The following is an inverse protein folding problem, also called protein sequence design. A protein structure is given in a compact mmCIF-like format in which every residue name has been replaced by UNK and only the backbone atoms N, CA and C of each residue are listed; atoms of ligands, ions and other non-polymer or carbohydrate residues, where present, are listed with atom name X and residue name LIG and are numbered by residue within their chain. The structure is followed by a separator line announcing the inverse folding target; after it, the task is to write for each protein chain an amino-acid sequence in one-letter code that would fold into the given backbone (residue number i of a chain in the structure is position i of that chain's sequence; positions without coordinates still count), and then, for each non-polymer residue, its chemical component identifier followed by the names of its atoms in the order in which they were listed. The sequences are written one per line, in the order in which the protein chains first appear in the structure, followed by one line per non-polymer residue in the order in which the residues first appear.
data_IF_077098119366
#
_entry.id   IF_077098119366
#
_cell.length_a   1.000
_cell.length_b   1.000
_cell.length_c   1.000
_cell.angle_alpha   90.00
_cell.angle_beta   90.00
_cell.angle_gamma   90.00
#
_symmetry.space_group_name_H-M   'P 1'
#
loop_
_entity.id
_entity.type
_entity.pdbx_description
1 polymer ?
#
# COMPACT_ATOMS: atom_id res chain seq x y z
N UNK A 1 16.82 -6.92 -11.03
CA UNK A 1 15.37 -6.46 -10.68
C UNK A 1 14.84 -5.68 -10.36
N UNK A 2 15.38 -4.60 -9.59
CA UNK A 2 14.97 -3.34 -9.44
C UNK A 2 15.10 -2.50 -10.31
N UNK A 3 16.20 -2.13 -11.28
CA UNK A 3 15.86 -1.51 -12.49
C UNK A 3 14.83 -1.21 -13.56
N UNK A 4 14.22 -2.45 -13.88
CA UNK A 4 13.02 -3.20 -14.42
C UNK A 4 11.98 -3.15 -14.07
N UNK A 5 11.62 -3.54 -12.52
CA UNK A 5 11.04 -2.60 -11.63
C UNK A 5 10.29 -1.46 -11.94
N UNK A 6 11.26 -0.55 -11.70
CA UNK A 6 11.51 1.00 -11.56
C UNK A 6 11.11 1.79 -12.86
N UNK A 7 11.55 0.68 -13.91
CA UNK A 7 10.99 1.05 -15.30
C UNK A 7 9.71 0.90 -15.73
N UNK A 8 9.03 -0.16 -15.32
CA UNK A 8 7.79 -0.31 -15.37
C UNK A 8 7.03 0.65 -14.19
N UNK A 9 7.02 0.47 -13.51
CA UNK A 9 6.44 1.49 -12.66
C UNK A 9 6.19 3.25 -12.69
N UNK A 10 7.33 3.41 -13.46
CA UNK A 10 7.19 4.62 -14.32
C UNK A 10 6.44 5.02 -15.14
N UNK A 11 6.05 3.62 -15.94
CA UNK A 11 4.97 3.62 -17.21
C UNK A 11 3.85 3.73 -16.73
N UNK A 12 3.44 3.01 -15.74
CA UNK A 12 2.29 2.54 -14.93
C UNK A 12 1.93 3.70 -14.50
N UNK A 13 2.94 4.56 -13.80
CA UNK A 13 2.37 5.54 -13.02
C UNK A 13 2.15 7.24 -13.86
N UNK A 14 2.97 7.20 -15.55
CA UNK A 14 2.47 8.41 -15.88
C UNK A 14 1.08 8.10 -16.47
N UNK A 15 0.62 7.04 -16.97
CA UNK A 15 -0.78 6.41 -17.12
C UNK A 15 -1.92 6.28 -16.21
N UNK A 16 -1.53 6.29 -14.76
CA UNK A 16 -2.10 6.43 -13.57
C UNK A 16 -3.83 7.59 -13.52
N UNK A 17 -4.54 7.41 -13.81
CA UNK A 17 -5.77 8.25 -13.00
C UNK A 17 -6.00 8.82 -11.74
N UNK A 18 -4.92 8.08 -10.66
CA UNK A 18 -4.95 8.75 -9.27
C UNK A 18 -4.16 10.06 -9.60
N UNK A 19 -5.28 11.36 -9.09
CA UNK A 19 -4.23 12.89 -8.86
C UNK A 19 -3.19 12.85 -7.66
N UNK A 20 -2.05 11.92 -7.70
CA UNK A 20 -0.93 11.93 -6.35
C UNK A 20 0.34 12.38 -8.05
N UNK A 21 1.59 12.96 -7.00
CA UNK A 21 2.66 13.37 -8.30
C UNK A 21 2.97 11.70 -8.07
N UNK A 22 3.83 11.51 -9.44
CA UNK A 22 4.32 10.27 -9.83
C UNK A 22 5.77 10.59 -8.82
N UNK A 23 6.38 11.84 -8.49
CA UNK A 23 7.90 11.19 -8.12
C UNK A 23 7.38 10.56 -6.97
N UNK A 24 6.00 11.26 -5.75
CA UNK A 24 5.63 10.47 -4.59
C UNK A 24 5.69 9.07 -4.75
N UNK A 25 4.42 8.46 -5.36
CA UNK A 25 4.47 7.19 -6.11
C UNK A 25 5.83 6.57 -6.20
N UNK A 26 6.98 7.13 -7.06
CA UNK A 26 8.02 6.37 -7.37
C UNK A 26 8.73 6.32 -6.09
N UNK A 27 8.87 7.71 -5.04
CA UNK A 27 9.56 7.24 -3.92
C UNK A 27 9.05 6.01 -2.81
N UNK A 28 7.66 6.11 -2.65
CA UNK A 28 6.94 5.00 -2.05
C UNK A 28 7.35 3.70 -2.64
N UNK A 29 7.46 3.84 -3.82
CA UNK A 29 7.77 2.25 -4.43
C UNK A 29 8.93 1.74 -4.17
N UNK A 30 10.16 2.46 -4.57
CA UNK A 30 11.36 2.37 -4.35
C UNK A 30 11.72 2.06 -3.15
N UNK A 31 11.18 2.65 -1.90
CA UNK A 31 11.21 2.51 -0.65
C UNK A 31 10.44 0.75 -0.81
N UNK A 32 9.83 0.62 -1.18
CA UNK A 32 8.75 -1.09 -0.47
C UNK A 32 10.31 -2.00 -1.18
N UNK A 33 10.53 -1.42 -2.60
CA UNK A 33 11.53 -2.09 -2.95
C UNK A 33 13.05 -2.58 -2.45
N UNK A 34 13.46 -1.83 -1.89
CA UNK A 34 14.57 -1.35 -1.20
C UNK A 34 14.23 -2.47 0.34
N UNK A 35 13.43 -2.15 0.86
CA UNK A 35 12.67 -3.21 1.92
C UNK A 35 12.81 -4.73 1.33
N UNK A 36 11.61 -4.92 0.26
CA UNK A 36 12.19 -6.36 -0.04
C UNK A 36 13.61 -6.88 -0.47
N UNK A 37 14.63 -6.21 -1.16
CA UNK A 37 15.94 -6.48 -1.44
C UNK A 37 16.65 -6.68 0.07
N UNK A 38 16.49 -5.89 1.17
CA UNK A 38 17.21 -5.86 2.52
C UNK A 38 16.63 -6.96 3.43
N UNK A 39 15.13 -7.10 3.06
CA UNK A 39 14.33 -8.03 4.54
C UNK A 39 13.40 -8.88 3.59
N UNK A 40 13.61 -10.33 4.63
CA UNK A 40 12.58 -11.61 3.87
C UNK A 40 11.48 -11.82 4.78
N UNK A 41 10.51 -12.44 4.41
CA UNK A 41 9.36 -12.86 4.83
C UNK A 41 8.29 -11.68 5.83
N UNK A 42 7.79 -11.14 5.30
CA UNK A 42 7.55 -9.57 5.52
C UNK A 42 6.37 -9.08 4.97
N UNK A 43 5.30 -8.74 5.50
CA UNK A 43 3.93 -8.09 5.19
C UNK A 43 4.44 -6.60 5.40
N UNK A 44 3.66 -5.85 4.03
CA UNK A 44 3.71 -4.33 4.44
C UNK A 44 2.29 -4.15 3.21
N UNK A 45 1.81 -3.17 4.04
CA UNK A 45 0.58 -2.42 3.44
C UNK A 45 0.69 -0.68 3.84
N UNK A 46 0.74 -0.25 2.20
CA UNK A 46 1.23 1.33 2.30
C UNK A 46 -0.46 1.64 1.82
N UNK A 47 -1.30 2.64 2.21
CA UNK A 47 -2.05 3.42 2.12
C UNK A 47 -1.55 5.59 1.31
N UNK A 48 -1.01 5.50 -0.03
CA UNK A 48 -0.47 6.72 -0.18
C UNK A 48 -2.00 7.42 -0.86
N UNK A 49 -1.83 8.90 -0.12
CA UNK A 49 -3.25 9.81 -0.27
C UNK A 49 -3.89 9.38 0.50
N UNK A 50 -3.96 9.23 1.92
CA UNK A 50 -4.59 9.35 3.07
C UNK A 50 -5.64 10.80 2.83
N UNK A 51 -6.22 10.78 3.86
CA UNK A 51 -7.19 12.24 4.27
C UNK A 51 -8.41 11.70 5.23
N UNK A 52 -8.06 12.70 5.83
CA UNK A 52 -8.69 12.68 7.50
C UNK A 52 -10.21 12.57 7.47
N UNK A 53 -10.95 12.07 6.58
CA UNK A 53 -12.14 12.03 6.12
C UNK A 53 -12.78 10.19 6.35
N UNK A 54 -11.47 9.51 6.06
CA UNK A 54 -11.39 8.66 6.13
C UNK A 54 -11.28 7.74 7.50
N UNK A 55 -10.91 8.75 8.35
CA UNK A 55 -10.82 8.40 10.12
C UNK A 55 -11.85 7.08 10.42
N UNK A 56 -12.92 7.23 10.41
CA UNK A 56 -13.97 6.13 10.70
C UNK A 56 -13.64 4.95 10.23
N UNK A 57 -12.67 5.09 9.09
CA UNK A 57 -12.25 3.26 8.86
C UNK A 57 -10.92 3.22 9.34
N UNK A 58 -10.26 3.79 10.43
CA UNK A 58 -8.81 3.24 10.68
C UNK A 58 -9.30 2.86 12.48
N UNK A 59 -8.60 1.79 13.40
CA UNK A 59 -8.45 1.41 14.12
C UNK A 59 -7.75 1.22 14.66
N UNK A 60 -6.62 1.71 15.93
CA UNK A 60 -5.48 1.53 16.54
C UNK A 60 -5.22 0.47 17.79
N UNK A 61 -5.02 -1.08 17.46
CA UNK A 61 -4.96 -1.68 18.53
C UNK A 61 -3.83 -1.73 19.11
N UNK A 62 -2.54 -1.14 18.87
CA UNK A 62 -1.25 -1.02 20.19
C UNK A 62 -1.37 0.70 19.44
N UNK A 63 -1.25 2.01 20.42
CA UNK A 63 -0.75 2.96 19.71
C UNK A 63 1.03 2.75 20.39
N UNK A 64 1.64 2.05 20.55
CA UNK A 64 2.96 1.94 20.39
C UNK A 64 3.46 1.51 19.05
N UNK A 65 2.66 0.86 18.42
CA UNK A 65 2.99 -0.07 16.89
C UNK A 65 3.11 2.01 15.97
N UNK A 66 1.95 2.86 16.34
CA UNK A 66 2.01 4.21 15.80
C UNK A 66 3.21 5.03 15.92
N UNK A 67 4.49 4.54 15.74
CA UNK A 67 5.76 5.32 16.18
C UNK A 67 5.83 6.74 15.04
N UNK A 68 4.98 6.70 14.34
CA UNK A 68 5.14 8.23 13.59
C UNK A 68 4.60 9.65 14.07
N UNK A 69 3.62 9.20 14.68
CA UNK A 69 3.03 10.23 15.10
C UNK A 69 3.46 10.93 16.42
N UNK A 70 4.76 10.66 16.57
CA UNK A 70 5.99 11.29 17.44
C UNK A 70 7.16 11.76 16.39
N UNK A 71 7.22 10.99 14.86
CA UNK A 71 7.98 11.40 14.15
C UNK A 71 7.68 11.69 12.66
N UNK A 72 7.58 13.26 12.80
CA UNK A 72 7.11 13.80 11.08
C UNK A 72 7.67 13.67 10.32
N UNK A 73 7.91 12.37 9.54
CA UNK A 73 8.66 11.99 8.35
C UNK A 73 8.22 12.21 6.98
N UNK A 74 8.55 12.81 5.81
CA UNK A 74 7.69 13.42 4.84
C UNK A 74 8.52 12.32 3.43
N UNK A 75 7.98 11.41 2.86
CA UNK A 75 8.53 10.61 1.80
C UNK A 75 8.94 11.16 0.80
N UNK A 76 8.55 12.02 0.64
CA UNK A 76 9.02 13.56 -0.37
C UNK A 76 10.38 13.92 -0.39
N UNK A 77 10.69 13.88 1.08
CA UNK A 77 12.32 14.15 1.61
C UNK A 77 12.89 13.15 2.15
N UNK A 78 12.90 11.81 1.73
CA UNK A 78 13.43 10.25 1.95
C UNK A 78 15.01 10.96 2.22
N UNK A 79 15.42 11.58 1.44
CA UNK A 79 17.10 11.59 0.93
C UNK A 79 17.67 12.05 2.04
N UNK A 80 16.73 13.18 2.93
CA UNK A 80 17.04 13.87 4.44
C UNK A 80 16.91 13.32 5.70
N UNK A 81 16.36 12.20 5.42
CA UNK A 81 16.22 11.18 6.90
C UNK A 81 16.69 10.43 6.60
N UNK A 82 17.86 9.96 7.07
CA UNK A 82 18.96 8.69 6.74
C UNK A 82 18.38 7.68 8.25
N UNK A 83 17.18 7.78 8.92
CA UNK A 83 16.47 6.84 9.90
C UNK A 83 15.48 6.78 9.46
N UNK A 84 14.75 7.00 8.26
CA UNK A 84 13.18 6.43 7.57
C UNK A 84 13.23 5.35 7.24
N UNK A 85 14.52 4.81 6.72
CA UNK A 85 14.30 3.59 6.12
C UNK A 85 14.40 2.77 7.59
N UNK A 86 15.15 2.52 8.78
CA UNK A 86 15.55 2.23 9.80
C UNK A 86 13.95 2.29 10.36
N UNK A 87 13.43 3.04 10.40
CA UNK A 87 11.93 3.35 10.39
C UNK A 87 11.15 2.11 10.10
N UNK A 88 10.96 2.81 9.05
CA UNK A 88 9.88 1.69 8.11
C UNK A 88 10.16 0.44 8.31
N UNK A 89 11.38 0.22 8.34
CA UNK A 89 12.21 -1.40 8.25
C UNK A 89 11.83 -1.71 9.99
N UNK A 90 11.32 -0.77 10.97
CA UNK A 90 11.01 -1.39 12.53
C UNK A 90 9.68 -1.24 12.51
N UNK A 91 8.21 -0.92 11.09
CA UNK A 91 7.49 -1.11 11.16
C UNK A 91 6.74 -2.19 10.63
N UNK A 92 8.30 -2.92 9.58
CA UNK A 92 7.60 -4.17 9.03
C UNK A 92 7.35 -5.58 10.31
N UNK A 93 7.43 -5.38 11.07
CA UNK A 93 7.28 -6.26 12.37
C UNK A 93 6.00 -5.97 13.00
N UNK A 94 4.82 -4.57 12.54
CA UNK A 94 3.89 -4.40 13.25
C UNK A 94 2.42 -5.03 11.88
N UNK A 95 1.70 -5.15 12.72
CA UNK A 95 0.38 -5.93 11.68
C UNK A 95 -0.38 -4.77 11.79
N UNK A 96 -0.41 -3.71 10.28
CA UNK A 96 -1.57 -2.81 9.66
C UNK A 96 -0.84 -2.45 8.97
N UNK A 97 -1.51 -0.73 9.15
CA UNK A 97 -1.27 -0.03 7.43
C UNK A 97 -0.56 1.01 7.90
N UNK A 98 0.40 1.31 7.06
CA UNK A 98 1.32 2.73 7.38
C UNK A 98 0.18 4.03 6.32
N UNK A 99 -0.34 5.03 6.95
CA UNK A 99 -1.04 6.10 6.33
C UNK A 99 0.01 7.07 6.24
N UNK A 100 0.17 7.59 4.90
CA UNK A 100 0.67 8.42 4.03
C UNK A 100 -0.49 9.30 3.11
N UNK A 101 0.17 10.77 3.53
CA UNK A 101 -0.89 11.71 3.11
C UNK A 101 -1.04 11.93 1.76
N UNK A 102 -1.38 12.98 0.96
CA UNK A 102 -1.31 13.85 -0.58
C UNK A 102 0.32 14.43 -1.07
N UNK A 103 0.71 14.75 0.50
CA UNK A 103 1.98 15.80 0.61
C UNK A 103 3.78 14.64 0.68
N UNK A 104 2.72 13.56 1.10
CA UNK A 104 4.02 12.06 1.13
C UNK A 104 4.62 12.07 2.88
N UNK A 105 3.57 12.88 4.00
CA UNK A 105 4.06 12.74 5.17
C UNK A 105 2.96 11.63 5.93
N UNK A 106 3.97 10.31 6.71
CA UNK A 106 3.34 9.59 7.39
C UNK A 106 2.75 9.98 8.41
N UNK A 107 1.04 9.87 8.48
CA UNK A 107 0.19 10.07 9.37
C UNK A 107 -0.10 9.04 10.37
N UNK A 108 0.19 8.07 10.16
CA UNK A 108 0.20 6.35 11.15
C UNK A 108 0.72 5.27 10.52
N UNK A 109 1.34 4.73 11.49
CA UNK A 109 1.42 3.19 11.26
C UNK A 109 0.74 2.55 12.15
N UNK A 110 0.68 1.18 11.88
CA UNK A 110 0.38 0.11 12.65
C UNK A 110 -1.36 -0.18 12.71
N UNK A 111 -1.98 0.78 11.59
CA UNK A 111 -3.32 0.85 12.06
C UNK A 111 -4.49 -0.08 11.68
N UNK A 112 -5.06 -0.62 11.92
CA UNK A 112 -6.16 -1.71 10.99
C UNK A 112 -7.43 -1.11 10.28
N UNK A 113 -7.21 -0.95 8.93
CA UNK A 113 -8.35 -0.59 8.16
C UNK A 113 -9.75 -1.38 8.20
N UNK A 114 -10.47 -1.10 8.76
CA UNK A 114 -11.95 -1.71 9.07
C UNK A 114 -12.70 -1.55 7.69
N UNK A 115 -14.11 -2.11 8.00
CA UNK A 115 -15.54 -1.45 7.08
C UNK A 115 -15.20 -1.89 6.19
N UNK A 116 -14.47 -1.88 5.40
CA UNK A 116 -13.44 -2.66 3.81
C UNK A 116 -14.65 -2.95 2.78
N UNK A 117 -15.10 -3.74 2.69
CA UNK A 117 -16.20 -4.97 2.58
C UNK A 117 -15.62 -5.39 1.12
N UNK A 118 -14.77 -5.74 1.52
CA UNK A 118 -14.06 -6.56 -0.06
C UNK A 118 -14.88 -7.12 -1.08
N UNK A 119 -16.37 -7.95 -0.86
CA UNK A 119 -17.16 -8.62 -1.72
C UNK A 119 -17.83 -7.84 -2.19
N UNK A 120 -18.17 -6.32 -1.97
CA UNK A 120 -19.29 -5.40 -2.11
C UNK A 120 -18.40 -4.82 -3.31
N UNK A 121 -17.34 -4.28 -3.02
CA UNK A 121 -16.51 -3.62 -3.60
C UNK A 121 -15.68 -4.90 -5.25
N UNK A 122 -15.77 -5.71 -4.80
CA UNK A 122 -15.39 -6.47 -5.55
C UNK A 122 -16.54 -6.85 -7.16
N UNK A 123 -17.74 -7.34 -6.03
CA UNK A 123 -18.80 -6.87 -7.24
C UNK A 123 -19.23 -5.70 -7.86
N UNK A 124 -18.95 -4.36 -7.47
CA UNK A 124 -18.65 -3.03 -8.02
C UNK A 124 -17.43 -3.07 -9.32
N UNK A 125 -16.29 -3.63 -8.96
CA UNK A 125 -15.26 -3.51 -9.74
C UNK A 125 -15.40 -4.49 -11.04
N UNK A 126 -15.93 -5.72 -10.84
CA UNK A 126 -15.91 -6.57 -11.47
C UNK A 126 -17.10 -7.29 -11.50
N UNK A 127 -18.53 -7.14 -11.70
CA UNK A 127 -19.56 -7.65 -11.69
C UNK A 127 -19.51 -8.93 -12.70
N UNK A 128 -20.24 -9.99 -11.68
CA UNK A 128 -19.72 -11.24 -12.69
C UNK A 128 -19.72 -12.67 -11.30
N UNK A 129 -19.68 -14.10 -12.07
CA UNK A 129 -19.57 -14.82 -11.56
C UNK A 129 -18.06 -15.92 -11.09
N UNK A 130 -17.85 -15.87 -9.65
CA UNK A 130 -16.27 -16.12 -9.52
C UNK A 130 -16.34 -17.16 -8.59
N UNK A 131 -15.37 -17.73 -8.22
CA UNK A 131 -15.19 -19.09 -7.43
C UNK A 131 -14.58 -18.12 -6.29
N UNK A 132 -13.85 -17.36 -6.08
CA UNK A 132 -13.67 -16.52 -5.00
C UNK A 132 -13.05 -14.78 -5.49
N UNK A 133 -12.83 -14.07 -4.39
CA UNK A 133 -12.27 -12.38 -4.19
C UNK A 133 -10.94 -12.80 -5.31
N UNK A 134 -10.32 -13.77 -4.88
CA UNK A 134 -9.15 -13.73 -5.69
C UNK A 134 -9.03 -13.25 -7.05
N UNK A 135 -9.84 -14.49 -7.60
CA UNK A 135 -10.42 -14.47 -9.24
C UNK A 135 -11.03 -13.17 -9.24
N UNK A 136 -11.68 -12.71 -8.51
CA UNK A 136 -12.98 -11.25 -9.05
C UNK A 136 -12.15 -10.36 -9.06
N UNK A 137 -11.10 -9.59 -8.12
CA UNK A 137 -9.73 -8.90 -8.30
C UNK A 137 -8.92 -8.64 -9.39
N UNK A 138 -9.24 -9.93 -10.11
CA UNK A 138 -7.91 -10.51 -11.18
C UNK A 138 -6.50 -10.72 -10.84
N UNK A 139 -6.88 -11.72 -9.48
CA UNK A 139 -5.32 -11.73 -9.06
C UNK A 139 -5.09 -13.23 -9.97
N UNK A 140 -3.60 -13.44 -10.33
CA UNK A 140 -3.38 -14.53 -11.51
C UNK A 140 -3.45 -15.86 -10.25
N UNK A 141 -3.11 -15.91 -8.83
CA UNK A 141 -3.21 -16.65 -7.92
C UNK A 141 -3.75 -16.64 -6.49
N UNK A 142 -4.02 -17.25 -6.10
CA UNK A 142 -4.94 -16.75 -4.51
C UNK A 142 -4.27 -16.40 -3.58
N UNK A 143 -4.76 -15.14 -2.81
CA UNK A 143 -3.99 -14.70 -2.03
C UNK A 143 -4.84 -13.92 -0.43
N UNK A 144 -4.32 -13.59 0.05
CA UNK A 144 -5.18 -13.26 1.73
C UNK A 144 -5.42 -12.45 1.92
N UNK A 145 -6.08 -11.94 3.08
CA UNK A 145 -6.77 -10.85 3.54
C UNK A 145 -6.26 -9.68 3.39
N UNK A 146 -4.51 -9.58 3.54
CA UNK A 146 -3.92 -8.49 3.16
C UNK A 146 -4.12 -7.84 1.80
N UNK A 147 -3.92 -8.46 0.91
CA UNK A 147 -3.86 -8.18 -0.70
C UNK A 147 -5.28 -7.78 -0.98
N UNK A 148 -6.40 -8.52 -0.75
CA UNK A 148 -8.19 -8.69 -0.88
C UNK A 148 -8.30 -6.65 -0.08
N UNK A 149 -8.22 -6.31 1.28
CA UNK A 149 -7.83 -5.17 1.93
C UNK A 149 -7.31 -4.22 1.28
N UNK A 150 -6.29 -4.14 0.55
CA UNK A 150 -5.40 -3.74 0.13
C UNK A 150 -6.30 -3.08 -1.56
N UNK A 151 -6.26 -3.80 -2.46
CA UNK A 151 -7.04 -3.64 -3.66
C UNK A 151 -8.47 -2.68 -3.16
N UNK A 152 -9.11 -3.35 -2.20
CA UNK A 152 -10.40 -2.92 -1.82
C UNK A 152 -10.12 -1.54 -1.33
N UNK A 153 -8.61 -0.83 -0.61
CA UNK A 153 -9.14 0.14 0.01
C UNK A 153 -8.61 1.08 -1.20
N UNK A 154 -7.87 0.88 -2.18
CA UNK A 154 -7.78 1.60 -3.61
C UNK A 154 -9.16 2.04 -3.80
N UNK A 155 -10.04 1.25 -3.55
CA UNK A 155 -11.18 1.75 -4.66
C UNK A 155 -12.59 2.53 -3.42
N UNK A 156 -12.77 2.16 -2.51
CA UNK A 156 -12.54 2.82 -1.52
C UNK A 156 -11.82 3.98 -0.70
N UNK A 157 -11.23 4.17 -0.87
CA UNK A 157 -10.08 5.54 -0.60
C UNK A 157 -9.90 5.96 -2.04
N UNK A 158 -10.66 7.15 -2.13
CA UNK A 158 -10.63 7.89 -3.95
C UNK A 158 -9.22 8.27 -4.07
N UNK A 159 -8.68 8.64 -5.31
CA UNK A 159 -7.22 8.74 -5.58
C UNK A 159 -6.02 8.49 -4.64
N UNK A 160 -6.12 7.50 -4.21
CA UNK A 160 -5.18 6.61 -3.51
C UNK A 160 -4.53 5.86 -4.26
N UNK A 161 -3.14 5.45 -4.20
CA UNK A 161 -2.33 4.41 -4.56
C UNK A 161 -1.77 3.30 -3.36
N UNK A 162 -2.18 2.54 -3.40
CA UNK A 162 -2.09 1.43 -2.64
C UNK A 162 -1.09 0.67 -2.42
N UNK A 163 0.02 0.05 -2.13
CA UNK A 163 1.21 -0.70 -2.09
C UNK A 163 1.18 -1.81 -1.34
N UNK A 164 1.34 -3.39 -1.20
CA UNK A 164 1.10 -4.68 -0.98
C UNK A 164 2.17 -5.55 -0.69
N UNK A 165 3.06 -5.79 0.10
CA UNK A 165 4.11 -6.98 -0.11
C UNK A 165 3.51 -8.28 0.93
N UNK A 166 3.53 -9.65 0.28
CA UNK A 166 3.31 -10.73 0.93
C UNK A 166 4.36 -11.37 1.56
N UNK A 167 3.52 -11.39 3.04
CA UNK A 167 5.03 -12.34 3.61
C UNK A 167 5.10 -13.53 3.68
N UNK A 168 4.60 -13.89 3.08
CA UNK A 168 4.25 -15.64 2.30
C UNK A 168 5.05 -16.05 0.80
N UNK A 169 4.78 -14.93 0.24
CA UNK A 169 5.27 -14.90 -1.28
C UNK A 169 6.48 -14.18 -1.75
N UNK A 170 6.64 -13.10 -0.61
CA UNK A 170 7.58 -11.66 -0.89
C UNK A 170 7.26 -11.35 -2.64
N UNK A 171 5.78 -11.14 -2.34
CA UNK A 171 5.73 -10.50 -3.85
C UNK A 171 4.87 -9.05 -3.74
N UNK A 172 4.88 -8.20 -4.79
CA UNK A 172 4.78 -6.99 -4.33
C UNK A 172 3.73 -6.78 -5.09
N UNK A 173 2.50 -5.88 -4.88
CA UNK A 173 1.63 -5.51 -5.96
C UNK A 173 1.40 -3.99 -5.52
N UNK A 174 0.55 -3.34 -6.38
CA UNK A 174 0.33 -1.53 -6.54
C UNK A 174 -0.99 -1.80 -7.26
N UNK A 175 -2.07 -0.93 -6.26
CA UNK A 175 -3.59 -0.78 -6.67
C UNK A 175 -3.87 0.42 -6.66
N UNK A 176 -4.76 0.65 -8.03
CA UNK A 176 -5.24 2.01 -7.63
C UNK A 176 -6.80 1.43 -8.40
N UNK A 177 -7.86 2.31 -7.58
CA UNK A 177 -9.49 2.24 -7.56
C UNK A 177 -9.80 1.09 -7.98
N UNK A 178 -9.21 0.56 -6.93
CA UNK A 178 -9.91 -1.45 -7.14
C UNK A 178 -9.20 -2.30 -8.01
N UNK A 179 -8.22 -1.63 -9.13
CA UNK A 179 -7.39 -2.63 -9.91
C UNK A 179 -6.09 -2.96 -9.75
N UNK A 180 -5.74 -3.89 -9.91
CA UNK A 180 -3.54 -4.78 -9.65
C UNK A 180 -3.70 -3.41 -11.02
N UNK A 181 -2.57 -2.51 -10.93
CA UNK A 181 -1.93 -1.73 -11.66
C UNK A 181 -0.39 -2.29 -12.08
N UNK A 182 0.27 -2.87 -10.59
CA UNK A 182 1.62 -3.71 -10.90
C UNK A 182 1.44 -4.93 -10.14
N UNK A 183 2.37 -5.63 -10.87
CA UNK A 183 2.62 -7.28 -10.01
C UNK A 183 4.21 -7.31 -10.31
N UNK A 184 4.73 -7.92 -9.13
CA UNK A 184 6.33 -8.36 -8.89
C UNK A 184 5.78 -9.66 -7.92
N UNK A 185 5.91 -10.80 -8.91
CA UNK A 185 6.26 -12.05 -7.88
C UNK A 185 6.88 -13.27 -8.63
#
# INVERSE_FOLDING_TARGET
MTEKAIFELIEIFKKSAVNLPISLKMKTAELVLNLMKNQKNFGLFIVLGWHDQWQDYTDISDSTQDIFVKHHINVADIENHADWYREVESTVGFDGAILIDGNGEVVHSGVILEGLRPRSVAERVNPGKFADLSEQFGFSQKVHSRHLFAITSSHVFKDTTVFTVSEETNSFHVFENGRIVYSLG
#
